data_IF_302783498045
#
_entry.id   IF_302783498045
#
_cell.length_a   1.000
_cell.length_b   1.000
_cell.length_c   1.000
_cell.angle_alpha   90.00
_cell.angle_beta   90.00
_cell.angle_gamma   90.00
#
_symmetry.space_group_name_H-M   'P 1'
#
loop_
_entity.id
_entity.type
_entity.pdbx_description
1 polymer ?
#
# COMPACT_ATOMS: atom_id res chain seq x y z
N UNK A 1 -36.21 -41.40 8.76
CA UNK A 1 -34.77 -42.05 8.84
C UNK A 1 -34.08 -40.76 10.33
N UNK A 2 -34.33 -41.70 11.42
CA UNK A 2 -33.61 -40.97 12.78
C UNK A 2 -32.23 -41.41 12.54
N UNK A 3 -31.29 -40.48 13.43
CA UNK A 3 -31.25 -40.01 15.43
C UNK A 3 -30.59 -38.74 15.50
N UNK A 4 -30.79 -38.18 16.25
CA UNK A 4 -30.97 -38.01 17.75
C UNK A 4 -30.20 -38.46 18.60
N UNK A 5 -28.72 -37.63 18.87
CA UNK A 5 -28.69 -38.05 20.14
C UNK A 5 -28.25 -36.98 21.24
N UNK A 6 -28.89 -36.93 22.29
CA UNK A 6 -29.11 -36.24 23.37
C UNK A 6 -27.66 -36.24 24.43
N UNK A 7 -27.40 -34.37 25.09
CA UNK A 7 -26.63 -34.91 26.16
C UNK A 7 -26.83 -36.06 27.14
N UNK A 8 -25.78 -35.79 28.56
CA UNK A 8 -26.37 -35.31 29.56
C UNK A 8 -25.46 -34.25 30.76
N UNK A 9 -25.80 -33.62 31.14
CA UNK A 9 -25.67 -33.19 32.23
C UNK A 9 -25.13 -33.88 33.93
N UNK A 10 -24.60 -33.05 34.77
CA UNK A 10 -24.08 -33.70 36.35
C UNK A 10 -23.09 -34.09 36.98
N UNK A 11 -22.82 -33.34 38.23
CA UNK A 11 -21.82 -34.14 39.10
C UNK A 11 -21.25 -33.58 39.99
N UNK A 12 -21.58 -32.91 40.99
CA UNK A 12 -20.37 -32.10 42.09
C UNK A 12 -20.08 -33.12 43.01
N UNK A 13 -19.13 -32.70 43.60
CA UNK A 13 -18.42 -33.38 44.78
C UNK A 13 -17.32 -32.63 45.81
N UNK A 14 -17.51 -32.24 46.62
CA UNK A 14 -16.75 -31.72 48.16
C UNK A 14 -15.85 -32.23 48.25
N UNK A 15 -15.43 -31.02 49.49
CA UNK A 15 -14.84 -31.27 50.62
C UNK A 15 -13.28 -31.78 50.86
N UNK A 16 -12.41 -30.94 51.39
CA UNK A 16 -12.19 -31.18 52.66
C UNK A 16 -10.98 -31.62 53.45
N UNK A 17 -10.11 -30.88 54.23
CA UNK A 17 -9.44 -31.42 54.89
C UNK A 17 -7.96 -30.94 55.47
N UNK A 18 -8.27 -29.81 56.38
CA UNK A 18 -6.63 -29.51 57.25
C UNK A 18 -7.30 -30.18 58.51
N UNK A 19 -6.22 -30.60 59.11
CA UNK A 19 -5.22 -30.80 60.33
C UNK A 19 -4.01 -31.15 60.29
N UNK A 20 -2.98 -30.51 60.58
CA UNK A 20 -1.98 -30.81 62.37
C UNK A 20 -2.46 -32.12 62.70
N UNK A 21 -1.33 -32.04 64.02
CA UNK A 21 -0.15 -31.66 64.40
C UNK A 21 0.96 -32.93 65.42
N UNK A 22 1.90 -32.28 65.75
CA UNK A 22 2.35 -32.55 67.22
C UNK A 22 3.08 -34.59 66.64
N UNK A 23 4.46 -34.40 67.27
CA UNK A 23 5.23 -33.90 68.40
C UNK A 23 6.38 -35.00 69.12
N UNK A 24 7.19 -34.54 68.99
CA UNK A 24 8.26 -35.53 69.35
C UNK A 24 9.89 -35.28 69.83
N UNK A 25 9.93 -34.67 70.84
CA UNK A 25 11.10 -35.03 72.27
C UNK A 25 12.36 -35.19 71.56
N UNK A 26 13.14 -34.07 72.25
CA UNK A 26 14.69 -33.72 72.46
C UNK A 26 15.07 -34.96 73.96
N UNK A 27 16.23 -35.38 74.27
CA UNK A 27 17.67 -34.35 74.29
C UNK A 27 18.91 -35.66 73.82
N UNK A 28 20.14 -34.77 73.84
CA UNK A 28 21.22 -35.25 74.58
C UNK A 28 22.43 -34.39 74.02
N UNK A 29 23.59 -34.15 75.14
CA UNK A 29 24.15 -33.23 74.68
C UNK A 29 25.76 -33.24 74.08
N UNK A 30 26.44 -32.28 73.59
CA UNK A 30 27.73 -31.87 74.24
C UNK A 30 28.80 -32.16 72.95
N UNK A 31 29.09 -31.35 71.67
CA UNK A 31 30.57 -31.14 71.66
C UNK A 31 29.73 -29.50 71.11
N UNK A 32 30.99 -28.61 71.98
CA UNK A 32 32.26 -27.72 71.28
C UNK A 32 32.74 -27.35 69.88
N UNK A 33 32.19 -25.97 69.83
CA UNK A 33 33.24 -24.91 69.60
C UNK A 33 33.65 -25.10 68.01
N UNK A 34 33.32 -24.26 66.90
CA UNK A 34 33.92 -23.65 66.08
C UNK A 34 32.22 -22.42 65.36
N UNK A 35 32.57 -21.33 65.52
CA UNK A 35 32.00 -20.14 65.17
C UNK A 35 32.35 -20.21 64.07
N UNK A 36 31.90 -20.73 63.05
CA UNK A 36 31.84 -20.39 61.62
C UNK A 36 31.59 -19.06 61.17
N UNK A 37 32.40 -17.85 60.87
CA UNK A 37 31.44 -16.37 60.88
C UNK A 37 30.75 -16.55 59.55
N UNK A 38 29.62 -16.30 59.90
CA UNK A 38 29.04 -15.39 58.24
C UNK A 38 29.94 -14.86 57.48
N UNK A 39 29.76 -15.01 56.10
CA UNK A 39 30.71 -14.23 55.20
C UNK A 39 30.82 -13.22 55.09
N UNK A 40 31.67 -12.14 55.77
CA UNK A 40 31.55 -10.92 55.05
C UNK A 40 31.38 -10.03 54.32
N UNK A 41 30.48 -9.63 54.46
CA UNK A 41 29.69 -8.83 53.17
C UNK A 41 30.13 -8.85 51.97
N UNK A 42 29.10 -9.29 51.31
CA UNK A 42 28.65 -9.56 49.65
C UNK A 42 28.14 -7.92 49.18
N UNK A 43 29.05 -7.31 49.25
CA UNK A 43 28.61 -5.81 48.83
C UNK A 43 28.40 -5.76 47.54
N UNK A 44 27.46 -5.54 47.26
CA UNK A 44 26.64 -5.63 46.41
C UNK A 44 26.56 -4.09 45.97
N UNK A 45 27.35 -3.73 45.05
CA UNK A 45 27.60 -2.39 44.57
C UNK A 45 26.15 -1.60 43.74
N UNK A 46 26.11 -0.25 44.79
CA UNK A 46 24.83 0.39 44.27
C UNK A 46 24.71 0.41 42.83
N UNK A 47 23.82 -0.05 42.29
CA UNK A 47 22.96 -0.12 40.70
C UNK A 47 23.52 1.29 40.27
N UNK A 48 24.43 1.48 39.62
CA UNK A 48 24.58 2.82 39.13
C UNK A 48 23.26 3.13 38.25
N UNK A 49 22.89 4.68 38.95
CA UNK A 49 21.45 5.17 37.93
C UNK A 49 22.40 5.48 36.87
N UNK A 50 21.26 5.26 35.54
CA UNK A 50 21.95 5.40 34.51
C UNK A 50 21.86 7.10 34.15
N UNK A 51 22.97 7.57 34.23
CA UNK A 51 23.26 9.06 33.62
C UNK A 51 22.20 9.70 32.45
N UNK A 52 21.19 10.73 33.45
CA UNK A 52 20.27 11.09 32.45
C UNK A 52 20.18 11.14 30.66
N UNK A 53 21.50 11.87 30.40
CA UNK A 53 22.03 11.87 28.85
C UNK A 53 21.61 10.11 28.34
N UNK A 54 22.13 9.32 29.22
CA UNK A 54 22.34 7.86 28.40
C UNK A 54 20.48 7.32 27.98
N UNK A 55 20.12 7.96 29.23
CA UNK A 55 18.56 7.15 29.25
C UNK A 55 17.94 7.80 27.91
N UNK A 56 18.11 9.16 27.83
CA UNK A 56 17.27 10.24 26.49
C UNK A 56 17.40 9.85 25.07
N UNK A 57 19.36 9.05 25.27
CA UNK A 57 19.79 8.82 24.32
C UNK A 57 19.23 7.27 23.26
N UNK A 58 19.17 6.03 24.91
CA UNK A 58 18.40 5.28 24.80
C UNK A 58 16.91 5.34 24.26
N UNK A 59 16.31 6.62 24.53
CA UNK A 59 15.00 6.51 23.77
C UNK A 59 14.62 6.91 23.24
N UNK A 60 16.23 8.00 22.53
CA UNK A 60 15.91 8.20 20.69
C UNK A 60 15.95 7.10 20.14
N UNK A 61 16.88 6.51 20.40
CA UNK A 61 17.10 5.39 19.53
C UNK A 61 16.36 4.00 19.80
N UNK A 62 15.06 3.93 20.50
CA UNK A 62 14.47 2.91 20.67
C UNK A 62 13.24 3.98 19.99
N UNK A 63 13.18 5.46 19.77
CA UNK A 63 11.83 5.96 18.94
C UNK A 63 12.38 5.35 17.90
N UNK A 64 13.10 5.68 17.38
CA UNK A 64 13.46 5.91 15.53
C UNK A 64 13.95 4.49 15.36
N UNK A 65 14.09 3.13 16.25
CA UNK A 65 14.12 1.70 15.87
C UNK A 65 12.66 1.68 15.63
N UNK A 66 11.64 1.90 16.30
CA UNK A 66 10.36 2.22 16.15
C UNK A 66 9.64 2.37 15.00
N UNK A 67 10.09 3.69 14.48
CA UNK A 67 9.62 4.04 13.46
C UNK A 67 9.89 3.68 12.02
N UNK A 68 11.55 2.91 12.35
CA UNK A 68 12.28 2.85 11.16
C UNK A 68 11.58 1.22 11.00
N UNK A 69 10.53 0.81 12.00
CA UNK A 69 9.76 -0.81 12.01
C UNK A 69 8.75 -0.26 11.59
N UNK A 70 8.08 0.59 11.49
CA UNK A 70 6.65 0.93 11.03
C UNK A 70 7.09 1.15 9.37
N UNK A 71 7.40 2.02 9.10
CA UNK A 71 8.08 2.47 8.11
C UNK A 71 8.79 1.12 6.93
N UNK A 72 9.79 0.01 7.86
CA UNK A 72 9.59 -1.35 7.22
C UNK A 72 8.67 -2.27 6.99
N UNK A 73 7.74 -2.49 7.47
CA UNK A 73 6.31 -3.15 7.15
C UNK A 73 5.80 -2.40 6.26
N UNK A 74 5.52 -1.46 6.45
CA UNK A 74 4.77 -0.69 5.00
C UNK A 74 5.84 -0.99 3.85
N UNK A 75 6.87 -0.91 4.27
CA UNK A 75 8.14 -1.25 3.04
C UNK A 75 8.01 -2.30 2.39
N UNK A 76 7.72 -3.16 3.05
CA UNK A 76 7.45 -4.83 2.80
C UNK A 76 6.32 -4.77 1.77
N UNK A 77 5.02 -4.33 2.47
CA UNK A 77 3.73 -4.37 2.13
C UNK A 77 4.15 -3.69 0.63
N UNK A 78 4.61 -2.57 0.33
CA UNK A 78 4.02 -1.69 -0.32
C UNK A 78 5.10 -2.45 -1.84
N UNK A 79 6.58 -3.04 -1.34
CA UNK A 79 7.18 -3.54 -2.41
C UNK A 79 6.46 -4.77 -2.82
N UNK A 80 5.94 -5.63 -2.10
CA UNK A 80 5.00 -6.66 -2.45
C UNK A 80 3.71 -6.44 -2.99
N UNK A 81 3.25 -4.94 -3.20
CA UNK A 81 2.15 -4.63 -3.89
C UNK A 81 2.44 -3.96 -5.24
N UNK A 82 3.06 -2.84 -4.48
CA UNK A 82 3.39 -1.87 -5.94
C UNK A 82 4.94 -2.33 -6.69
N UNK A 83 5.65 -3.16 -6.54
CA UNK A 83 6.73 -3.61 -6.96
C UNK A 83 6.32 -5.04 -7.89
N UNK A 84 5.34 -5.24 -7.62
CA UNK A 84 5.04 -6.71 -8.15
C UNK A 84 3.96 -6.47 -9.14
N UNK A 85 4.03 -5.92 -10.64
CA UNK A 85 2.73 -6.12 -11.50
C UNK A 85 2.10 -7.01 -11.52
N UNK A 86 1.97 -8.25 -10.77
CA UNK A 86 0.91 -9.02 -11.11
C UNK A 86 0.30 -8.69 -9.48
N UNK A 87 0.86 -8.68 -8.58
CA UNK A 87 -0.18 -8.37 -7.43
C UNK A 87 -0.79 -6.93 -7.62
N UNK A 88 -0.28 -5.85 -8.27
CA UNK A 88 -1.13 -4.88 -8.80
C UNK A 88 -1.64 -4.91 -9.60
N UNK A 89 -1.77 -5.67 -10.66
CA UNK A 89 -2.98 -6.13 -11.31
C UNK A 89 -4.02 -6.97 -10.82
N UNK A 90 -3.88 -7.26 -9.99
CA UNK A 90 -5.22 -8.13 -9.18
C UNK A 90 -5.93 -7.58 -8.23
N UNK A 91 -5.39 -6.64 -7.60
CA UNK A 91 -5.58 -5.74 -6.73
C UNK A 91 -6.89 -4.59 -7.86
N UNK A 92 -5.98 -4.17 -8.27
CA UNK A 92 -6.87 -3.14 -9.28
C UNK A 92 -7.64 -3.39 -10.29
N UNK A 93 -8.18 -5.07 -10.43
CA UNK A 93 -9.00 -5.72 -10.90
C UNK A 93 -9.96 -6.23 -9.71
N UNK A 94 -9.58 -6.32 -8.93
CA UNK A 94 -10.62 -6.47 -7.41
C UNK A 94 -10.99 -5.43 -6.97
N UNK A 95 -10.69 -4.33 -7.06
CA UNK A 95 -10.97 -2.36 -7.22
C UNK A 95 -11.90 -2.48 -8.40
N UNK A 96 -12.09 -2.77 -9.75
CA UNK A 96 -13.18 -2.89 -10.53
C UNK A 96 -14.23 -3.65 -10.07
N UNK A 97 -14.38 -4.83 -9.68
CA UNK A 97 -15.64 -5.63 -9.19
C UNK A 97 -16.24 -4.87 -8.37
N UNK A 98 -15.89 -3.95 -7.49
CA UNK A 98 -16.73 -3.12 -6.67
C UNK A 98 -17.51 -2.23 -7.73
N UNK A 99 -18.56 -2.30 -7.19
CA UNK A 99 -19.72 -1.26 -7.69
C UNK A 99 -19.65 -0.18 -7.61
N UNK A 100 -19.49 -0.24 -6.62
CA UNK A 100 -18.89 1.83 -6.41
C UNK A 100 -17.82 2.49 -7.24
N UNK A 101 -16.80 1.73 -7.56
CA UNK A 101 -15.60 1.97 -8.35
C UNK A 101 -15.89 2.14 -9.67
N UNK A 102 -16.62 1.47 -10.22
CA UNK A 102 -16.76 0.59 -11.74
C UNK A 102 -17.88 2.26 -11.79
N UNK A 103 -19.39 2.33 -11.04
CA UNK A 103 -20.01 3.29 -11.12
C UNK A 103 -19.56 4.43 -11.29
N UNK A 104 -18.42 4.98 -10.52
CA UNK A 104 -17.63 5.75 -11.01
C UNK A 104 -16.76 6.57 -11.63
N UNK A 105 -15.89 5.13 -12.14
CA UNK A 105 -15.40 5.24 -13.18
C UNK A 105 -15.82 5.27 -14.37
N UNK A 106 -17.72 4.82 -14.59
CA UNK A 106 -18.17 4.53 -15.56
C UNK A 106 -18.53 6.26 -16.10
N UNK A 107 -19.17 6.95 -14.81
CA UNK A 107 -19.14 8.42 -15.15
C UNK A 107 -18.31 9.38 -15.61
N UNK A 108 -17.11 9.11 -14.74
CA UNK A 108 -15.67 9.56 -15.46
C UNK A 108 -15.32 9.38 -16.79
N UNK A 109 -16.01 8.55 -17.30
CA UNK A 109 -14.79 8.15 -18.45
C UNK A 109 -15.90 8.55 -19.72
N UNK A 110 -17.14 8.06 -19.16
CA UNK A 110 -18.35 9.32 -20.05
C UNK A 110 -18.56 10.79 -19.76
N UNK A 111 -18.42 11.44 -18.94
CA UNK A 111 -17.95 13.05 -18.50
C UNK A 111 -16.78 13.11 -19.22
N UNK A 112 -15.53 12.62 -19.55
CA UNK A 112 -14.67 13.10 -20.18
C UNK A 112 -14.98 12.66 -22.02
N UNK A 113 -15.69 11.82 -22.44
CA UNK A 113 -15.86 11.51 -23.24
C UNK A 113 -16.74 12.70 -23.73
N UNK A 114 -17.90 13.25 -23.07
CA UNK A 114 -18.67 14.72 -23.58
C UNK A 114 -17.86 15.89 -23.16
N UNK A 115 -17.03 16.07 -22.57
CA UNK A 115 -15.71 16.77 -22.43
C UNK A 115 -15.17 17.23 -23.88
N UNK A 116 -14.55 16.44 -24.79
CA UNK A 116 -13.97 16.24 -25.62
C UNK A 116 -15.07 15.84 -26.77
N UNK A 117 -15.44 15.37 -26.25
CA UNK A 117 -16.44 14.68 -28.18
C UNK A 117 -17.57 15.44 -27.71
N UNK A 118 -17.99 15.96 -28.74
CA UNK A 118 -19.45 17.43 -29.02
C UNK A 118 -20.42 16.15 -29.39
N UNK A 119 -21.39 15.21 -28.67
CA UNK A 119 -22.25 14.54 -29.27
C UNK A 119 -23.07 14.67 -29.63
N UNK A 120 -23.52 16.26 -29.62
CA UNK A 120 -24.47 16.95 -29.88
C UNK A 120 -24.53 17.03 -31.29
N UNK A 121 -23.58 17.69 -31.91
CA UNK A 121 -23.39 17.65 -33.09
C UNK A 121 -22.96 16.23 -33.90
N UNK A 122 -22.51 15.49 -33.51
CA UNK A 122 -22.43 14.39 -34.00
C UNK A 122 -23.23 13.41 -34.10
N UNK A 123 -24.59 13.43 -33.20
CA UNK A 123 -26.36 13.36 -33.62
C UNK A 123 -27.05 13.95 -34.33
N UNK A 124 -26.44 15.39 -34.17
CA UNK A 124 -27.42 16.46 -35.38
C UNK A 124 -26.98 15.89 -37.01
N UNK A 125 -25.19 15.33 -36.87
CA UNK A 125 -25.34 15.27 -38.16
C UNK A 125 -25.31 14.05 -38.83
N UNK A 126 -25.64 13.17 -38.35
CA UNK A 126 -26.61 11.48 -38.49
C UNK A 126 -28.08 12.06 -38.46
N UNK A 127 -28.92 13.00 -38.02
CA UNK A 127 -30.12 13.28 -37.67
C UNK A 127 -30.54 13.36 -39.22
N UNK A 128 -31.87 13.10 -39.91
CA UNK A 128 -32.28 14.74 -40.66
C UNK A 128 -33.06 15.92 -40.16
N UNK A 129 -33.09 16.84 -41.14
CA UNK A 129 -32.73 18.31 -40.75
C UNK A 129 -33.76 18.32 -39.88
N UNK A 130 -35.46 17.79 -39.70
CA UNK A 130 -36.53 17.93 -39.03
C UNK A 130 -36.07 17.58 -37.94
N UNK A 131 -35.15 16.51 -37.71
CA UNK A 131 -34.83 16.53 -36.37
C UNK A 131 -33.75 16.73 -35.55
N UNK A 132 -33.09 17.94 -36.11
CA UNK A 132 -31.83 17.92 -35.72
C UNK A 132 -31.93 18.96 -34.16
N UNK A 133 -33.02 19.81 -34.12
CA UNK A 133 -33.41 20.52 -33.22
C UNK A 133 -33.57 19.37 -31.90
N UNK A 134 -33.41 18.42 -31.81
CA UNK A 134 -33.44 17.14 -30.97
C UNK A 134 -32.06 16.61 -30.58
N UNK A 135 -31.08 16.62 -31.17
CA UNK A 135 -29.60 16.32 -31.03
C UNK A 135 -29.11 16.78 -29.61
N UNK A 136 -29.29 17.84 -29.29
CA UNK A 136 -28.81 18.10 -27.82
C UNK A 136 -29.73 17.69 -26.63
N UNK A 137 -31.04 17.50 -26.98
CA UNK A 137 -31.58 16.47 -25.93
C UNK A 137 -31.66 15.01 -25.76
N UNK A 138 -31.22 14.45 -27.04
CA UNK A 138 -30.41 12.82 -27.47
C UNK A 138 -29.76 12.56 -27.18
N UNK A 139 -28.85 13.89 -27.13
CA UNK A 139 -27.03 13.63 -26.17
C UNK A 139 -27.07 13.32 -25.09
N UNK A 140 -27.92 14.31 -24.47
CA UNK A 140 -27.93 14.22 -22.97
C UNK A 140 -28.54 13.12 -22.24
N UNK A 141 -29.86 12.77 -22.82
CA UNK A 141 -30.55 11.47 -22.33
C UNK A 141 -29.65 10.16 -23.16
N UNK A 142 -28.76 10.33 -23.91
CA UNK A 142 -28.45 9.42 -24.29
C UNK A 142 -26.57 8.92 -23.08
N UNK A 143 -26.24 10.36 -22.86
CA UNK A 143 -25.31 10.07 -21.32
C UNK A 143 -25.74 9.22 -20.44
N UNK A 144 -26.90 9.49 -19.79
CA UNK A 144 -27.35 8.36 -18.86
C UNK A 144 -27.34 6.99 -19.10
N UNK A 145 -27.30 6.35 -20.60
CA UNK A 145 -27.72 5.42 -20.87
C UNK A 145 -26.22 4.55 -21.24
N UNK A 146 -25.21 5.45 -21.76
CA UNK A 146 -23.70 5.39 -21.65
C UNK A 146 -22.93 5.14 -20.51
N UNK A 147 -23.29 5.36 -19.54
CA UNK A 147 -22.82 5.25 -18.08
C UNK A 147 -23.46 3.99 -17.94
N UNK A 148 -24.78 3.85 -17.83
CA UNK A 148 -25.17 2.19 -17.23
C UNK A 148 -24.47 1.03 -18.52
N UNK A 149 -24.29 1.63 -19.59
CA UNK A 149 -23.64 0.45 -20.54
C UNK A 149 -21.86 0.44 -20.11
N UNK A 150 -21.41 1.37 -19.59
CA UNK A 150 -20.09 1.00 -19.61
C UNK A 150 -20.05 0.70 -18.35
N UNK A 151 -20.85 0.73 -17.31
CA UNK A 151 -20.96 0.27 -16.02
C UNK A 151 -21.08 -1.82 -15.96
N UNK A 152 -22.01 -1.96 -17.02
CA UNK A 152 -21.95 -3.22 -17.54
C UNK A 152 -21.32 -3.72 -18.32
N UNK A 153 -20.33 -2.89 -19.41
CA UNK A 153 -19.11 -3.25 -19.98
C UNK A 153 -17.79 -3.87 -18.91
N UNK A 154 -18.07 -2.61 -18.20
CA UNK A 154 -16.75 -2.77 -16.83
C UNK A 154 -17.04 -4.29 -16.27
N UNK A 155 -17.88 -4.50 -16.08
CA UNK A 155 -18.69 -5.88 -15.09
C UNK A 155 -18.07 -7.12 -16.10
N UNK A 156 -17.73 -7.43 -18.05
CA UNK A 156 -17.79 -8.16 -18.63
C UNK A 156 -16.59 -8.63 -17.82
N UNK A 157 -16.21 -10.20 -17.88
CA UNK A 157 -15.02 -11.26 -17.65
C UNK A 157 -13.64 -10.66 -18.31
N UNK A 158 -14.51 -10.12 -20.01
CA UNK A 158 -13.33 -9.95 -20.98
C UNK A 158 -12.96 -8.49 -20.97
N UNK A 159 -13.53 -7.59 -20.46
CA UNK A 159 -13.28 -6.03 -20.09
C UNK A 159 -12.32 -6.08 -19.11
N UNK A 160 -12.63 -6.95 -17.70
CA UNK A 160 -11.69 -7.44 -16.77
C UNK A 160 -10.57 -7.30 -17.28
N UNK A 161 -10.27 -9.20 -17.44
CA UNK A 161 -9.10 -9.31 -18.55
C UNK A 161 -8.15 -8.22 -19.10
N UNK A 162 -8.75 -7.22 -19.72
CA UNK A 162 -7.96 -6.71 -20.62
C UNK A 162 -7.24 -5.69 -19.52
N UNK A 163 -8.22 -5.33 -18.72
CA UNK A 163 -7.89 -3.95 -17.60
C UNK A 163 -6.89 -4.73 -16.66
N UNK A 164 -6.58 -5.94 -16.65
CA UNK A 164 -5.73 -6.36 -15.71
C UNK A 164 -4.40 -6.62 -16.39
N UNK A 165 -4.60 -6.83 -17.72
CA UNK A 165 -3.70 -6.99 -18.97
C UNK A 165 -2.74 -5.66 -19.21
N UNK A 166 -4.00 -4.25 -19.07
CA UNK A 166 -3.76 -3.16 -18.90
C UNK A 166 -1.90 -2.17 -17.24
N UNK A 167 -3.29 -3.01 -17.03
CA UNK A 167 -2.83 -2.57 -15.47
C UNK A 167 -1.21 -3.16 -14.83
N UNK A 168 -0.96 -4.50 -15.62
CA UNK A 168 -0.11 -5.17 -15.24
C UNK A 168 1.49 -4.59 -16.67
N UNK A 169 0.91 -4.12 -17.77
CA UNK A 169 1.75 -3.49 -18.66
C UNK A 169 2.16 -2.25 -17.73
N UNK A 170 1.01 -1.12 -17.69
CA UNK A 170 1.63 -0.03 -17.11
C UNK A 170 2.72 -0.44 -15.95
N UNK A 171 2.08 -1.57 -14.95
CA UNK A 171 3.01 -1.52 -13.47
C UNK A 171 4.49 -1.80 -13.99
N UNK A 172 4.66 -3.00 -14.88
CA UNK A 172 5.64 -3.39 -15.61
C UNK A 172 6.58 -1.74 -16.08
N UNK A 173 6.16 -1.00 -16.88
CA UNK A 173 6.43 -0.18 -17.84
C UNK A 173 6.96 1.02 -16.48
N UNK A 174 6.28 1.45 -15.19
CA UNK A 174 7.03 2.05 -14.04
C UNK A 174 7.76 1.43 -13.45
N UNK A 175 8.42 0.03 -13.38
CA UNK A 175 9.46 -0.71 -12.89
C UNK A 175 10.39 -0.63 -14.19
N UNK A 176 10.64 -0.22 -14.75
CA UNK A 176 11.24 0.02 -16.24
C UNK A 176 11.58 1.38 -16.25
N UNK A 177 11.03 2.37 -15.51
CA UNK A 177 11.35 3.37 -15.16
C UNK A 177 12.01 3.72 -14.27
N UNK A 178 11.59 3.16 -13.51
CA UNK A 178 12.33 3.06 -12.09
C UNK A 178 13.73 2.82 -11.65
N UNK A 179 13.65 1.29 -11.70
CA UNK A 179 14.85 0.24 -11.91
C UNK A 179 15.94 0.72 -12.96
N UNK A 180 15.62 1.48 -14.03
CA UNK A 180 16.33 1.72 -15.29
C UNK A 180 16.85 3.43 -15.44
N UNK A 181 17.57 3.99 -14.17
CA UNK A 181 17.84 5.32 -13.89
C UNK A 181 18.68 5.94 -14.34
N UNK A 182 18.87 5.69 -15.56
CA UNK A 182 20.19 6.17 -16.85
C UNK A 182 19.94 6.04 -17.85
N UNK A 183 19.04 6.32 -19.17
CA UNK A 183 18.72 5.85 -20.32
C UNK A 183 17.45 6.68 -20.52
N UNK A 184 15.89 7.19 -19.73
CA UNK A 184 15.34 8.13 -20.23
C UNK A 184 14.69 9.24 -19.42
N UNK A 185 15.39 9.40 -18.57
CA UNK A 185 16.18 10.60 -17.86
C UNK A 185 16.72 11.82 -18.34
N UNK A 186 16.44 12.33 -19.81
CA UNK A 186 17.19 13.42 -20.15
C UNK A 186 17.27 14.78 -19.70
N UNK A 187 18.13 15.05 -18.61
CA UNK A 187 18.98 16.08 -17.98
C UNK A 187 18.67 16.70 -19.10
N UNK A 188 17.85 18.19 -19.67
CA UNK A 188 18.39 19.14 -20.40
C UNK A 188 18.05 20.28 -18.97
N UNK A 189 19.19 20.96 -18.84
CA UNK A 189 19.14 21.86 -18.50
C UNK A 189 18.85 21.54 -16.78
N UNK A 190 19.25 20.88 -16.32
CA UNK A 190 18.37 20.41 -14.22
C UNK A 190 17.22 20.16 -14.80
N UNK A 191 16.32 19.70 -15.47
CA UNK A 191 14.99 19.64 -15.90
C UNK A 191 14.81 17.89 -16.52
N UNK A 192 14.42 16.89 -15.04
CA UNK A 192 13.80 15.82 -15.15
C UNK A 192 12.74 15.34 -15.96
N UNK A 193 12.65 15.26 -17.41
CA UNK A 193 11.30 15.23 -17.76
C UNK A 193 11.05 13.74 -17.80
N UNK A 194 9.59 13.25 -18.21
CA UNK A 194 9.43 11.85 -18.47
C UNK A 194 8.62 12.09 -19.73
N UNK A 195 8.89 11.49 -20.44
CA UNK A 195 8.36 11.26 -21.74
C UNK A 195 7.08 10.15 -21.74
N UNK A 196 5.57 10.74 -21.68
CA UNK A 196 4.41 10.26 -21.55
C UNK A 196 3.91 9.22 -23.19
N UNK A 197 4.47 10.05 -24.11
CA UNK A 197 3.97 9.17 -25.28
C UNK A 197 4.87 8.10 -25.31
N UNK A 198 6.32 7.98 -25.13
CA UNK A 198 6.72 6.56 -25.06
C UNK A 198 6.23 5.42 -24.19
N UNK A 199 5.75 5.85 -23.05
CA UNK A 199 5.46 5.10 -22.16
C UNK A 199 3.85 4.30 -22.40
N UNK A 200 2.97 5.25 -23.19
CA UNK A 200 1.66 5.08 -24.29
C UNK A 200 1.95 3.82 -25.14
N UNK A 201 3.02 4.13 -25.95
CA UNK A 201 2.97 3.04 -26.80
C UNK A 201 4.20 1.58 -26.53
N UNK A 202 4.49 1.99 -25.28
CA UNK A 202 5.27 0.58 -24.81
C UNK A 202 4.11 -0.14 -23.89
N UNK A 203 2.85 0.39 -23.81
CA UNK A 203 1.67 -0.16 -23.36
C UNK A 203 1.19 -0.68 -24.69
N UNK A 204 0.66 -0.02 -25.05
CA UNK A 204 -0.10 -0.41 -26.88
C UNK A 204 0.26 -1.58 -26.89
N UNK A 205 1.49 -1.46 -27.09
CA UNK A 205 2.72 -2.86 -28.13
C UNK A 205 2.15 -3.48 -27.24
N UNK A 206 2.34 -3.93 -25.81
CA UNK A 206 2.00 -5.15 -24.82
C UNK A 206 0.78 -5.21 -25.04
N UNK A 207 -0.41 -4.63 -25.07
CA UNK A 207 -1.72 -4.80 -25.50
C UNK A 207 -2.08 -5.44 -27.03
N UNK A 208 -1.00 -4.96 -27.98
CA UNK A 208 -1.85 -5.62 -29.51
C UNK A 208 -1.80 -4.60 -29.99
N UNK A 209 -2.22 -3.26 -29.82
CA UNK A 209 -3.02 -2.37 -30.37
C UNK A 209 -2.10 -1.07 -30.97
N UNK A 210 -2.48 -0.62 -32.20
CA UNK A 210 -2.09 -0.14 -33.16
C UNK A 210 -0.61 0.73 -32.23
N UNK A 211 0.31 0.69 -33.45
CA UNK A 211 1.40 1.72 -32.57
C UNK A 211 1.13 3.49 -32.85
N UNK A 212 1.83 4.16 -32.49
CA UNK A 212 1.72 5.55 -32.78
C UNK A 212 0.53 6.19 -31.27
N UNK A 213 -0.49 5.34 -30.41
CA UNK A 213 -1.15 5.98 -29.77
C UNK A 213 -0.49 6.87 -29.17
N UNK A 214 0.58 7.36 -28.44
CA UNK A 214 1.30 7.98 -28.06
C UNK A 214 1.18 9.69 -28.68
N UNK A 215 1.33 9.60 -30.09
CA UNK A 215 1.37 10.96 -30.92
C UNK A 215 -0.17 11.28 -30.93
N UNK A 216 -1.40 10.85 -30.46
CA UNK A 216 -2.67 11.59 -29.92
C UNK A 216 -2.72 12.42 -28.64
N UNK A 217 -1.38 12.13 -27.88
CA UNK A 217 -1.74 13.00 -26.22
C UNK A 217 -0.75 14.20 -26.62
N UNK A 218 -2.52 15.21 -25.98
CA UNK A 218 -1.67 17.28 -26.50
C UNK A 218 -0.51 16.87 -25.52
N UNK A 219 0.08 17.98 -26.60
CA UNK A 219 1.53 17.93 -25.96
C UNK A 219 2.13 18.56 -24.11
N UNK A 220 0.91 18.94 -24.01
CA UNK A 220 0.95 19.42 -22.07
C UNK A 220 1.73 18.02 -21.55
N UNK A 221 0.59 17.02 -21.98
CA UNK A 221 0.73 15.97 -21.20
C UNK A 221 1.76 14.71 -21.48
N UNK A 222 2.71 15.21 -22.78
CA UNK A 222 3.40 14.46 -23.46
C UNK A 222 5.06 14.32 -22.45
N UNK A 223 4.83 15.57 -21.86
CA UNK A 223 5.75 15.81 -20.45
C UNK A 223 5.69 16.25 -19.50
N UNK A 224 5.82 15.26 -18.76
CA UNK A 224 5.96 15.42 -17.49
C UNK A 224 7.35 15.81 -16.47
N UNK A 225 7.13 17.09 -16.11
CA UNK A 225 8.02 17.31 -15.23
C UNK A 225 8.21 16.97 -13.55
N UNK A 226 8.99 16.15 -13.22
CA UNK A 226 9.02 15.41 -12.21
C UNK A 226 9.53 15.93 -11.04
N UNK A 227 10.86 16.81 -11.33
CA UNK A 227 11.07 17.60 -10.09
C UNK A 227 11.65 19.04 -10.65
N UNK A 228 11.57 20.01 -9.55
CA UNK A 228 12.05 21.18 -9.79
C UNK A 228 13.69 21.43 -9.15
N UNK A 229 14.09 22.06 -9.77
CA UNK A 229 15.49 22.21 -9.47
C UNK A 229 16.02 22.43 -7.76
N UNK A 230 15.34 23.28 -7.24
CA UNK A 230 15.04 23.44 -5.61
C UNK A 230 15.12 22.45 -5.14
N UNK A 231 14.64 21.46 -5.25
CA UNK A 231 14.47 20.10 -4.83
C UNK A 231 15.19 19.44 -4.68
N UNK A 232 16.28 19.20 -5.55
CA UNK A 232 17.11 18.54 -6.22
C UNK A 232 18.88 19.30 -4.95
N UNK A 233 18.85 20.29 -4.69
CA UNK A 233 19.85 20.87 -4.03
C UNK A 233 19.83 20.53 -2.42
N UNK A 234 18.08 20.46 -1.99
CA UNK A 234 17.60 19.86 -0.85
C UNK A 234 18.28 18.49 -0.26
N UNK A 235 17.94 17.18 -1.58
CA UNK A 235 18.59 16.43 -1.15
C UNK A 235 19.59 15.94 -1.44
N UNK A 236 20.58 16.86 -2.24
CA UNK A 236 22.28 16.72 -2.30
C UNK A 236 23.06 17.35 -0.82
N UNK A 237 22.20 18.30 -0.77
CA UNK A 237 22.68 18.69 1.15
C UNK A 237 22.24 18.03 1.96
N UNK A 238 21.47 17.51 1.65
CA UNK A 238 21.45 16.41 2.99
C UNK A 238 21.78 15.36 3.14
N UNK A 239 22.39 14.59 1.72
CA UNK A 239 22.72 13.30 1.58
C UNK A 239 24.27 13.60 2.16
N UNK A 240 24.94 15.25 1.59
CA UNK A 240 26.39 15.37 2.02
C UNK A 240 26.99 15.65 3.93
N UNK A 241 25.68 15.88 4.57
CA UNK A 241 25.52 16.07 5.57
C UNK A 241 25.66 14.72 6.16
N UNK A 242 24.89 13.97 5.66
CA UNK A 242 24.87 12.67 6.29
C UNK A 242 26.56 11.61 6.16
N UNK A 243 26.91 12.06 5.14
CA UNK A 243 28.50 11.37 4.62
C UNK A 243 29.22 12.08 5.89
N UNK A 244 29.50 13.33 6.03
CA UNK A 244 30.18 14.20 7.30
C UNK A 244 30.10 13.74 8.31
N UNK A 245 28.77 13.06 8.68
CA UNK A 245 28.53 12.54 10.28
C UNK A 245 28.90 11.21 10.34
N UNK A 246 29.31 10.34 9.78
CA UNK A 246 29.98 8.77 9.28
C UNK A 246 31.51 9.05 9.12
N UNK A 247 32.10 10.28 9.40
CA UNK A 247 33.60 9.97 9.42
C UNK A 247 33.96 10.00 10.59
#
# INVERSE_FOLDING_TARGET
>A
MTDDVSEPAGGAGEAGGRVAAEGGVAPADAASGATEAAPPGTWTPPAAKPSKGRSIAANGVIGIATLLLIVGVFAVWANRLLFSPANWSNTSTQLLQNPTIRSTLSNYTVDQLYAHVNVGNLIKSALPTRLQPLADPAAGALQNVAVQGVNLALERPRVQDLWARANKAAAQTFLVVVKGGNRRVGVKQGVVTLNLASIVDSIASRLGLPPNLGAKLPHNIAHLTVLKSDQLKLVQNGGDFLRHLAV
#
